data_IF_369323091860
#
_entry.id   IF_369323091860
#
_cell.length_a   1.000
_cell.length_b   1.000
_cell.length_c   1.000
_cell.angle_alpha   90.00
_cell.angle_beta   90.00
_cell.angle_gamma   90.00
#
_symmetry.space_group_name_H-M   'P 1'
#
loop_
_entity.id
_entity.type
_entity.pdbx_description
1 polymer ?
#
# COMPACT_ATOMS: atom_id res chain seq x y z
N UNK A 1 -8.12 -8.16 -11.31
CA UNK A 1 -8.71 -7.26 -12.33
C UNK A 1 -7.16 -6.27 -12.51
N UNK A 2 -6.86 -6.05 -13.38
CA UNK A 2 -5.95 -4.78 -13.55
C UNK A 2 -6.62 -3.72 -14.33
N UNK A 3 -7.02 -2.64 -13.73
CA UNK A 3 -7.88 -1.68 -14.37
C UNK A 3 -7.03 -0.48 -15.69
N UNK A 4 -5.54 -0.90 -15.26
CA UNK A 4 -4.44 -0.13 -16.19
C UNK A 4 -4.19 -0.51 -17.46
N UNK A 5 -4.50 -1.93 -17.68
CA UNK A 5 -4.53 -2.84 -18.51
C UNK A 5 -5.98 -3.32 -19.47
N UNK A 6 -6.98 -2.81 -18.61
CA UNK A 6 -8.39 -3.66 -18.99
C UNK A 6 -9.18 -2.38 -19.87
N UNK A 7 -9.71 -3.19 -20.69
CA UNK A 7 -10.72 -2.18 -21.46
C UNK A 7 -12.44 -1.76 -20.69
N UNK A 8 -12.31 -0.64 -20.94
CA UNK A 8 -13.85 -0.30 -20.52
C UNK A 8 -15.10 -0.93 -20.49
N UNK A 9 -15.22 -2.14 -21.90
CA UNK A 9 -15.97 -2.90 -21.45
C UNK A 9 -15.95 -4.34 -20.71
N UNK A 10 -14.50 -4.56 -20.57
CA UNK A 10 -14.05 -5.78 -19.68
C UNK A 10 -14.68 -5.07 -18.67
N UNK A 11 -14.14 -4.13 -17.89
CA UNK A 11 -14.72 -3.50 -16.38
C UNK A 11 -16.19 -3.80 -16.44
N UNK A 12 -17.07 -3.45 -17.25
CA UNK A 12 -18.43 -3.03 -17.61
C UNK A 12 -18.89 -4.82 -17.17
N UNK A 13 -18.38 -5.42 -17.66
CA UNK A 13 -18.81 -7.22 -18.04
C UNK A 13 -18.27 -8.02 -16.94
N UNK A 14 -17.25 -7.42 -16.06
CA UNK A 14 -16.81 -8.06 -14.84
C UNK A 14 -17.20 -8.26 -13.77
N UNK A 15 -17.48 -9.16 -13.00
CA UNK A 15 -17.95 -9.21 -11.33
C UNK A 15 -16.85 -8.68 -10.43
N UNK A 16 -17.02 -7.78 -9.57
CA UNK A 16 -15.71 -7.08 -8.78
C UNK A 16 -16.60 -7.08 -7.37
N UNK A 17 -16.03 -7.56 -6.72
CA UNK A 17 -16.39 -7.15 -5.11
C UNK A 17 -15.56 -5.55 -4.50
N UNK A 18 -14.16 -5.83 -4.70
CA UNK A 18 -13.96 -4.80 -4.47
C UNK A 18 -12.64 -4.28 -5.20
N UNK A 19 -12.52 -3.08 -4.81
CA UNK A 19 -11.48 -2.09 -5.37
C UNK A 19 -10.24 -1.97 -4.42
N UNK A 20 -9.11 -2.55 -5.03
CA UNK A 20 -7.80 -1.89 -4.57
C UNK A 20 -6.86 -0.71 -5.01
N UNK A 21 -6.76 0.27 -4.43
CA UNK A 21 -6.17 1.76 -4.88
C UNK A 21 -5.18 1.64 -3.96
N UNK A 22 -3.89 1.32 -5.10
CA UNK A 22 -2.11 1.17 -4.53
C UNK A 22 -2.00 3.08 -4.03
N UNK A 23 -1.52 3.76 -3.10
CA UNK A 23 -1.40 4.97 -2.40
C UNK A 23 -0.04 5.10 -2.16
N UNK A 24 0.59 5.94 -2.52
CA UNK A 24 2.27 5.73 -2.26
C UNK A 24 2.77 6.92 -2.49
N UNK A 25 4.02 7.79 -2.90
CA UNK A 25 4.61 8.79 -2.74
C UNK A 25 6.05 8.48 -3.77
N UNK A 26 6.47 9.94 -4.36
CA UNK A 26 7.30 9.96 -5.17
C UNK A 26 8.49 10.82 -3.93
N UNK A 27 9.40 9.91 -3.56
CA UNK A 27 10.70 10.91 -2.42
C UNK A 27 11.47 10.15 -2.21
N UNK A 28 12.66 10.52 -1.59
CA UNK A 28 14.00 9.77 -1.22
C UNK A 28 13.82 8.83 -0.87
N UNK A 29 14.75 7.52 -0.86
CA UNK A 29 14.67 6.35 -0.19
C UNK A 29 15.88 6.24 0.06
N UNK A 30 16.72 7.08 0.67
CA UNK A 30 18.63 7.01 0.56
C UNK A 30 19.05 6.98 -0.73
N UNK A 31 20.58 6.82 -0.86
CA UNK A 31 21.21 6.84 -2.08
C UNK A 31 21.40 5.46 -2.70
N UNK A 32 20.77 4.48 -2.77
CA UNK A 32 20.55 3.37 -2.93
C UNK A 32 19.10 2.84 -3.59
N UNK A 33 18.02 3.85 -2.93
CA UNK A 33 16.71 3.18 -3.56
C UNK A 33 15.67 3.76 -4.29
N UNK A 34 14.84 3.91 -5.59
CA UNK A 34 14.29 4.52 -6.01
C UNK A 34 13.13 5.55 -5.41
N UNK A 35 13.17 6.71 -6.04
CA UNK A 35 12.09 7.55 -5.60
C UNK A 35 10.99 6.75 -5.54
N UNK A 36 10.66 6.17 -6.38
CA UNK A 36 8.72 5.08 -6.57
C UNK A 36 8.80 4.42 -5.26
N UNK A 37 9.33 4.37 -4.36
CA UNK A 37 9.25 3.26 -3.51
C UNK A 37 8.25 2.84 -3.16
N UNK A 38 7.08 3.75 -2.47
CA UNK A 38 6.30 3.70 -2.04
C UNK A 38 4.84 3.22 -2.98
N UNK A 39 4.99 3.77 -3.98
CA UNK A 39 4.31 3.17 -4.72
C UNK A 39 4.34 1.77 -5.69
N UNK A 40 5.55 1.44 -5.86
CA UNK A 40 5.97 0.14 -6.32
C UNK A 40 5.40 -1.04 -5.41
N UNK A 41 5.78 -0.63 -3.85
CA UNK A 41 5.56 -1.06 -2.99
C UNK A 41 4.27 -1.52 -2.61
N UNK A 42 3.26 -0.48 -2.72
CA UNK A 42 1.89 -0.38 -2.76
C UNK A 42 1.21 -0.84 -3.91
N UNK A 43 1.53 -0.74 -5.14
CA UNK A 43 1.20 -2.18 -6.38
C UNK A 43 1.38 -3.14 -5.97
N UNK A 44 2.49 -3.54 -5.98
CA UNK A 44 2.92 -5.43 -5.46
C UNK A 44 1.85 -5.86 -4.16
N UNK A 45 1.90 -5.37 -3.50
CA UNK A 45 0.99 -5.89 -2.18
C UNK A 45 -0.43 -5.72 -3.04
N UNK A 46 -0.99 -4.78 -4.00
CA UNK A 46 -2.07 -4.63 -4.21
C UNK A 46 -2.32 -5.96 -5.55
N UNK A 47 -1.28 -6.54 -6.12
CA UNK A 47 -1.27 -7.09 -7.17
C UNK A 47 -1.12 -8.78 -6.46
N UNK A 48 -0.22 -8.48 -5.70
CA UNK A 48 0.04 -9.88 -5.15
C UNK A 48 -1.66 -10.50 -4.60
N UNK A 49 -1.93 -9.51 -3.48
CA UNK A 49 -3.28 -9.91 -2.96
C UNK A 49 -4.63 -10.21 -3.91
N UNK A 50 -4.39 -9.43 -5.36
CA UNK A 50 -5.67 -9.41 -6.41
C UNK A 50 -5.26 -10.85 -6.96
N UNK A 51 -4.05 -11.50 -7.17
CA UNK A 51 -3.69 -12.94 -7.92
C UNK A 51 -4.24 -13.61 -6.69
N UNK A 52 -3.62 -13.73 -5.19
CA UNK A 52 -3.96 -14.69 -4.44
C UNK A 52 -5.69 -15.08 -3.99
N UNK A 53 -6.44 -13.84 -4.11
CA UNK A 53 -7.48 -13.98 -4.15
C UNK A 53 -8.74 -14.73 -5.09
N UNK A 54 -8.01 -14.81 -6.15
CA UNK A 54 -8.42 -15.50 -7.35
C UNK A 54 -7.97 -17.05 -7.20
N UNK A 55 -7.01 -17.04 -6.69
CA UNK A 55 -6.30 -18.48 -6.45
C UNK A 55 -7.05 -19.79 -5.22
N UNK A 56 -7.70 -18.49 -4.40
CA UNK A 56 -8.29 -18.89 -2.90
C UNK A 56 -9.95 -19.69 -3.56
N UNK A 57 -10.50 -18.98 -4.64
CA UNK A 57 -11.59 -19.72 -5.24
C UNK A 57 -11.54 -20.77 -6.75
N UNK A 58 -10.36 -20.68 -6.71
CA UNK A 58 -10.09 -22.23 -8.01
C UNK A 58 -9.60 -23.11 -7.44
N UNK A 59 -9.62 -23.22 -5.80
CA UNK A 59 -8.82 -24.09 -4.88
C UNK A 59 -9.94 -25.35 -4.82
N UNK A 60 -11.25 -25.22 -4.65
CA UNK A 60 -12.20 -25.98 -4.35
C UNK A 60 -12.79 -26.83 -5.41
N UNK A 61 -12.49 -26.99 -5.92
CA UNK A 61 -13.34 -27.42 -7.43
C UNK A 61 -12.41 -28.44 -7.85
N UNK A 62 -11.68 -29.65 -7.27
CA UNK A 62 -11.15 -30.82 -7.01
C UNK A 62 -11.40 -31.50 -5.74
N UNK A 63 -11.95 -32.91 -5.75
CA UNK A 63 -12.80 -33.82 -5.06
C UNK A 63 -12.03 -33.91 -3.92
N UNK A 64 -13.12 -34.20 -2.99
CA UNK A 64 -13.37 -35.51 -1.80
C UNK A 64 -14.60 -35.54 -0.73
N UNK A 65 -15.49 -36.56 -1.50
CA UNK A 65 -16.58 -37.09 -0.12
C UNK A 65 -16.89 -36.40 1.03
N UNK A 66 -18.50 -36.19 0.87
CA UNK A 66 -19.36 -35.84 2.51
C UNK A 66 -19.04 -34.58 3.43
N UNK A 67 -19.52 -33.57 3.46
CA UNK A 67 -20.62 -33.04 4.39
C UNK A 67 -21.42 -32.29 3.63
N UNK A 68 -23.21 -32.54 4.06
CA UNK A 68 -24.45 -31.71 3.28
C UNK A 68 -24.17 -30.54 4.34
N UNK A 69 -23.44 -29.40 4.07
CA UNK A 69 -23.07 -27.84 4.47
C UNK A 69 -22.92 -27.07 3.74
N UNK A 70 -22.98 -26.93 2.17
CA UNK A 70 -22.49 -26.18 1.55
C UNK A 70 -23.17 -25.26 1.06
N UNK A 71 -23.07 -24.46 2.23
CA UNK A 71 -24.28 -22.87 1.88
C UNK A 71 -23.81 -22.49 0.86
N UNK A 72 -24.83 -22.48 -0.58
CA UNK A 72 -25.08 -21.60 -1.49
C UNK A 72 -23.45 -20.65 -1.50
N UNK A 73 -22.47 -20.65 -1.58
CA UNK A 73 -21.05 -19.34 -1.88
C UNK A 73 -21.37 -19.05 -3.57
N UNK A 74 -21.93 -18.62 -3.80
CA UNK A 74 -21.99 -17.34 -4.56
C UNK A 74 -20.53 -17.30 -5.23
N UNK A 75 -19.97 -17.87 -5.98
CA UNK A 75 -18.17 -17.53 -6.71
C UNK A 75 -18.57 -15.98 -6.51
N UNK A 76 -17.31 -15.65 -5.26
CA UNK A 76 -16.47 -14.52 -5.22
C UNK A 76 -15.76 -13.56 -6.45
N UNK A 77 -16.72 -11.92 -6.69
CA UNK A 77 -16.10 -11.53 -7.75
C UNK A 77 -14.38 -11.29 -7.61
N UNK A 78 -13.85 -10.40 -8.58
CA UNK A 78 -12.37 -10.14 -8.34
C UNK A 78 -12.29 -8.82 -7.72
N UNK A 79 -10.67 -8.73 -7.37
CA UNK A 79 -10.36 -7.86 -6.65
C UNK A 79 -9.82 -6.73 -7.73
N UNK A 80 -10.50 -6.13 -8.17
CA UNK A 80 -9.81 -4.91 -9.04
C UNK A 80 -8.30 -4.22 -8.33
N UNK A 81 -7.76 -4.14 -9.26
CA UNK A 81 -6.28 -3.34 -8.46
C UNK A 81 -6.55 -1.71 -9.85
N UNK A 82 -6.59 -0.36 -9.35
CA UNK A 82 -6.54 0.35 -9.69
C UNK A 82 -5.19 0.66 -9.82
N UNK A 83 -5.25 1.50 -10.48
CA UNK A 83 -4.02 2.69 -11.07
C UNK A 83 -3.13 3.54 -10.03
N UNK A 84 -1.89 3.35 -10.00
CA UNK A 84 -1.71 4.20 -8.32
C UNK A 84 -1.55 5.53 -7.88
N UNK A 85 -1.79 6.06 -6.69
CA UNK A 85 -1.88 6.94 -6.76
C UNK A 85 0.18 7.35 -6.32
N UNK A 86 0.85 7.94 -7.34
CA UNK A 86 2.27 8.39 -7.49
C UNK A 86 2.86 9.56 -6.51
N UNK A 87 2.17 10.55 -6.18
CA UNK A 87 2.10 11.60 -5.44
C UNK A 87 1.53 12.07 -4.57
N UNK A 88 2.06 11.91 -3.09
CA UNK A 88 1.27 11.72 -1.44
C UNK A 88 1.42 12.83 -0.82
N UNK A 89 1.71 12.91 0.55
CA UNK A 89 1.88 13.64 0.95
C UNK A 89 3.42 13.29 1.80
N UNK A 90 4.52 14.45 0.67
CA UNK A 90 5.97 14.20 1.50
C UNK A 90 6.47 15.28 1.79
N UNK A 91 5.91 16.48 1.86
CA UNK A 91 6.68 17.77 2.47
C UNK A 91 7.69 17.68 2.87
N UNK A 92 7.74 16.93 4.26
CA UNK A 92 8.48 16.33 5.14
C UNK A 92 10.13 15.64 3.92
N UNK A 93 10.22 15.72 2.71
CA UNK A 93 10.79 14.98 1.91
C UNK A 93 11.80 15.92 1.37
N UNK A 94 11.07 17.30 1.03
CA UNK A 94 11.71 18.63 -0.19
C UNK A 94 12.76 18.76 0.55
N UNK A 95 13.68 18.74 0.72
CA UNK A 95 15.25 19.20 1.27
C UNK A 95 15.79 18.25 -0.27
N UNK A 96 15.15 16.80 -0.60
CA UNK A 96 16.04 15.86 -1.46
C UNK A 96 14.92 16.25 -2.60
N UNK A 97 16.27 15.91 -3.77
CA UNK A 97 15.80 16.66 -5.02
C UNK A 97 15.10 15.34 -5.57
N UNK A 98 14.04 15.87 -6.43
CA UNK A 98 13.28 14.59 -7.33
C UNK A 98 11.90 14.31 -6.44
N UNK A 99 12.01 14.37 -5.31
CA UNK A 99 10.67 14.87 -4.53
C UNK A 99 9.23 15.34 -4.77
N UNK A 100 8.52 14.65 -4.52
CA UNK A 100 7.17 15.34 -5.64
C UNK A 100 6.09 15.24 -4.10
N UNK A 101 5.68 16.11 -4.09
CA UNK A 101 4.66 16.57 -3.19
C UNK A 101 3.27 17.49 -3.50
N UNK A 102 2.07 16.84 -2.70
CA UNK A 102 0.71 17.66 -2.43
C UNK A 102 0.71 18.02 -1.32
N UNK A 103 -0.22 19.04 -0.97
CA UNK A 103 -0.67 19.45 0.22
C UNK A 103 -1.77 18.34 0.26
N UNK A 104 -2.30 18.01 1.65
CA UNK A 104 -2.98 17.46 2.79
C UNK A 104 -4.47 17.48 1.89
N UNK A 105 -4.85 18.83 1.34
CA UNK A 105 -6.29 19.07 0.99
C UNK A 105 -6.21 18.75 -0.06
N UNK A 106 -5.20 18.85 -1.52
CA UNK A 106 -5.01 18.63 -2.34
C UNK A 106 -5.53 16.44 -2.64
N UNK A 107 -4.72 16.25 -1.98
CA UNK A 107 -4.47 14.66 -1.69
C UNK A 107 -5.02 13.93 -1.28
N UNK A 108 -6.14 14.99 -0.03
CA UNK A 108 -7.75 14.07 0.13
C UNK A 108 -8.80 14.14 -0.99
N UNK A 109 -8.92 15.60 -1.58
CA UNK A 109 -9.48 15.89 -2.60
C UNK A 109 -9.59 14.41 -3.97
N UNK A 110 -8.11 14.61 -4.39
CA UNK A 110 -7.70 13.40 -5.15
C UNK A 110 -8.35 11.92 -5.36
N UNK A 111 -8.22 11.88 -4.03
CA UNK A 111 -8.14 10.06 -3.54
C UNK A 111 -9.54 10.36 -3.30
N UNK A 112 -10.28 11.26 -2.65
CA UNK A 112 -12.16 10.86 -2.52
C UNK A 112 -12.06 10.97 -4.10
N UNK A 113 -12.03 12.01 -4.61
CA UNK A 113 -12.60 11.92 -6.17
C UNK A 113 -12.47 10.37 -6.94
N UNK A 114 -11.19 10.29 -6.90
CA UNK A 114 -10.80 8.34 -7.29
C UNK A 114 -12.04 7.69 -6.64
N UNK A 115 -12.43 7.11 -5.33
CA UNK A 115 -13.25 6.76 -4.94
C UNK A 115 -14.37 6.65 -5.05
N UNK A 116 -14.75 7.87 -5.00
CA UNK A 116 -16.29 8.30 -5.59
C UNK A 116 -16.30 7.76 -7.19
N UNK A 117 -15.35 7.97 -8.30
CA UNK A 117 -15.54 7.88 -9.43
C UNK A 117 -15.58 5.95 -9.67
N UNK A 118 -14.47 5.32 -8.74
CA UNK A 118 -14.65 3.83 -8.84
C UNK A 118 -16.48 3.31 -8.42
N UNK A 119 -16.86 4.23 -7.07
CA UNK A 119 -18.62 3.67 -6.62
C UNK A 119 -19.32 4.28 -8.08
N UNK A 120 -19.44 5.25 -8.57
CA UNK A 120 -19.83 5.64 -9.69
C UNK A 120 -19.90 4.70 -10.39
N UNK A 121 -19.21 3.93 -11.20
CA UNK A 121 -19.57 2.59 -11.68
C UNK A 121 -19.59 1.53 -11.02
N UNK A 122 -20.25 1.42 -9.95
CA UNK A 122 -20.99 0.26 -9.22
C UNK A 122 -19.71 -0.62 -8.43
N UNK A 123 -18.20 -0.08 -8.19
CA UNK A 123 -17.26 -0.48 -7.50
C UNK A 123 -17.33 0.25 -6.47
N UNK A 124 -17.84 -0.17 -5.23
CA UNK A 124 -18.43 0.61 -4.17
C UNK A 124 -17.72 0.55 -2.79
N UNK A 125 -16.94 -0.95 -3.05
CA UNK A 125 -15.88 -1.43 -1.81
C UNK A 125 -14.34 -0.78 -2.10
N UNK A 126 -13.93 -0.26 -1.37
CA UNK A 126 -12.69 0.23 -1.59
C UNK A 126 -11.72 0.18 -0.25
N UNK A 127 -10.35 -0.79 -0.61
CA UNK A 127 -9.37 -0.53 0.02
C UNK A 127 -8.39 0.45 -0.60
N UNK A 128 -7.87 1.65 0.22
CA UNK A 128 -6.75 2.08 -0.13
C UNK A 128 -5.36 1.61 0.30
N UNK A 129 -4.62 0.59 -0.74
CA UNK A 129 -3.52 0.27 0.15
C UNK A 129 -2.30 1.28 0.31
N UNK A 130 -1.69 1.83 1.31
CA UNK A 130 -0.54 2.59 1.26
C UNK A 130 0.33 2.44 1.27
N UNK A 131 1.43 2.93 1.01
CA UNK A 131 3.23 2.52 1.20
C UNK A 131 3.74 3.68 1.69
N UNK A 132 3.32 4.46 2.23
CA UNK A 132 4.13 5.93 2.29
C UNK A 132 3.14 6.61 4.11
N UNK A 133 4.29 6.40 4.83
CA UNK A 133 3.73 6.76 6.20
C UNK A 133 2.98 8.43 6.28
N UNK A 134 3.61 9.24 5.36
CA UNK A 134 3.20 10.58 5.32
C UNK A 134 1.33 10.80 4.97
N UNK A 135 1.36 9.71 3.95
CA UNK A 135 -0.82 9.56 3.73
C UNK A 135 -1.62 8.69 4.98
N UNK A 136 -0.85 8.51 5.84
CA UNK A 136 -1.64 7.48 7.23
C UNK A 136 -3.08 8.49 7.13
N UNK A 137 -2.69 9.75 7.90
CA UNK A 137 -3.76 10.31 8.42
C UNK A 137 -4.95 10.56 7.47
N UNK A 138 -3.82 11.24 6.30
CA UNK A 138 -4.77 11.96 5.08
C UNK A 138 -6.14 10.74 4.74
N UNK A 139 -5.22 9.78 4.37
CA UNK A 139 -5.99 8.38 4.19
C UNK A 139 -7.47 8.00 5.16
N UNK A 140 -6.70 8.02 6.31
CA UNK A 140 -7.67 7.17 7.58
C UNK A 140 -8.74 8.75 7.36
N UNK A 141 -8.28 9.56 7.20
CA UNK A 141 -10.01 10.96 6.80
C UNK A 141 -10.88 10.45 5.57
N UNK A 142 -10.11 10.00 4.92
CA UNK A 142 -10.73 10.11 3.56
C UNK A 142 -11.97 9.21 3.88
N UNK A 143 -11.20 8.18 3.59
CA UNK A 143 -11.94 6.79 4.25
C UNK A 143 -12.93 7.11 5.46
N UNK A 144 -13.20 7.32 6.17
CA UNK A 144 -14.28 7.59 7.49
C UNK A 144 -15.19 8.53 6.88
N UNK A 145 -14.70 9.74 5.87
CA UNK A 145 -15.67 10.47 5.44
C UNK A 145 -16.61 9.97 4.49
N UNK A 146 -15.55 9.20 3.55
CA UNK A 146 -16.79 8.32 2.15
C UNK A 146 -17.61 7.72 2.81
N UNK A 147 -17.51 6.99 3.53
CA UNK A 147 -17.91 5.79 3.89
C UNK A 147 -19.11 6.31 5.22
N UNK A 148 -19.11 7.58 5.73
CA UNK A 148 -20.07 8.15 6.04
C UNK A 148 -21.02 9.28 5.32
N UNK A 149 -20.74 9.52 4.23
CA UNK A 149 -21.40 10.31 3.30
C UNK A 149 -22.79 9.51 2.65
N UNK A 150 -24.17 10.28 2.87
CA UNK A 150 -24.71 9.41 2.50
C UNK A 150 -25.20 9.63 0.61
N UNK A 151 -24.57 10.75 0.18
CA UNK A 151 -24.34 11.21 -0.93
C UNK A 151 -23.63 10.64 -1.78
N UNK A 152 -22.79 9.00 -1.24
CA UNK A 152 -22.24 8.32 -2.25
C UNK A 152 -22.63 6.68 -1.82
N UNK A 153 -22.29 5.73 -2.34
CA UNK A 153 -22.27 4.62 -2.27
C UNK A 153 -21.23 3.84 -2.23
N UNK A 154 -19.95 4.41 -1.64
CA UNK A 154 -18.83 4.29 -1.26
C UNK A 154 -18.30 3.66 0.01
N UNK A 155 -17.89 3.22 0.11
CA UNK A 155 -17.31 2.23 1.59
C UNK A 155 -15.93 1.91 1.19
N UNK A 156 -14.97 2.77 2.32
CA UNK A 156 -13.63 2.72 2.04
C UNK A 156 -13.30 2.42 3.41
N UNK A 157 -11.81 2.03 3.27
CA UNK A 157 -11.41 1.55 4.52
C UNK A 157 -9.68 1.48 3.99
N UNK A 158 -8.38 2.22 5.30
CA UNK A 158 -7.29 2.73 4.67
C UNK A 158 -6.59 1.05 5.47
N UNK A 159 -5.54 0.84 4.41
CA UNK A 159 -4.66 -0.14 5.11
C UNK A 159 -3.34 0.10 4.84
N UNK A 160 -2.70 -0.30 5.34
CA UNK A 160 -0.77 -0.10 5.46
C UNK A 160 0.03 -0.96 5.50
N UNK A 161 0.65 -1.30 4.64
CA UNK A 161 1.28 -2.89 4.19
C UNK A 161 2.25 -2.47 5.29
N UNK A 162 2.91 -2.13 5.84
CA UNK A 162 4.02 -2.13 6.59
C UNK A 162 3.55 -2.11 8.40
N UNK A 163 1.85 -2.13 8.60
CA UNK A 163 1.59 -2.51 9.78
C UNK A 163 0.96 -3.49 10.04
N UNK A 164 0.60 -4.06 8.63
CA UNK A 164 -0.09 -5.59 8.12
C UNK A 164 1.01 -6.45 8.36
N UNK A 165 2.81 -6.54 8.25
CA UNK A 165 3.90 -7.23 8.31
C UNK A 165 4.06 -8.13 10.36
N UNK A 166 2.92 -8.28 11.14
CA UNK A 166 3.39 -8.68 11.98
C UNK A 166 4.33 -8.34 13.01
N UNK A 167 5.45 -9.12 13.52
CA UNK A 167 6.82 -9.19 14.41
C UNK A 167 7.63 -8.26 13.76
N UNK A 168 7.82 -8.12 12.37
CA UNK A 168 8.17 -7.19 11.61
C UNK A 168 8.47 -5.57 11.73
N UNK A 169 6.54 -5.26 12.17
CA UNK A 169 6.42 -3.72 11.87
C UNK A 169 7.02 -2.93 12.60
N UNK A 170 7.41 -3.23 13.39
CA UNK A 170 8.47 -2.41 14.64
C UNK A 170 10.19 -1.78 14.04
N UNK A 171 10.18 -2.82 13.20
CA UNK A 171 11.35 -2.50 12.48
C UNK A 171 11.20 -1.17 11.24
N UNK A 172 10.29 -0.99 11.00
CA UNK A 172 9.74 -0.15 9.73
C UNK A 172 10.76 1.36 9.71
N UNK A 173 11.15 2.05 9.14
CA UNK A 173 11.80 2.99 8.91
C UNK A 173 11.93 4.11 7.68
N UNK A 174 12.77 3.84 6.88
CA UNK A 174 12.51 5.10 5.94
C UNK A 174 13.69 4.70 4.74
N UNK A 175 13.88 4.38 3.87
CA UNK A 175 14.66 3.62 3.15
C UNK A 175 15.07 2.33 3.58
N UNK A 176 14.95 1.95 4.09
CA UNK A 176 15.16 1.11 5.46
C UNK A 176 14.83 -0.74 5.32
N UNK A 177 15.36 -1.12 6.77
CA UNK A 177 15.65 -2.80 6.56
C UNK A 177 14.11 -3.09 5.48
N UNK A 178 13.16 -2.62 5.66
CA UNK A 178 12.21 -3.78 5.29
C UNK A 178 11.64 -3.41 3.51
N UNK A 179 11.63 -1.54 3.48
CA UNK A 179 11.55 -1.21 2.32
C UNK A 179 12.64 -1.86 1.33
N UNK A 180 13.50 -1.88 1.46
CA UNK A 180 14.71 -2.08 0.98
C UNK A 180 15.01 -4.08 0.52
N UNK A 181 13.98 -4.85 1.13
CA UNK A 181 13.97 -6.01 1.18
C UNK A 181 12.89 -6.21 0.35
N UNK A 182 11.89 -4.90 0.66
CA UNK A 182 10.41 -5.56 -0.31
C UNK A 182 11.12 -5.25 -1.61
N UNK A 183 11.55 -4.14 -1.78
CA UNK A 183 12.35 -3.73 -3.32
C UNK A 183 13.46 -4.95 -4.06
N UNK A 184 14.08 -5.34 -3.16
CA UNK A 184 15.00 -6.28 -3.66
C UNK A 184 14.62 -7.58 -4.27
N UNK A 185 13.11 -8.04 -3.78
CA UNK A 185 12.23 -8.84 -3.98
C UNK A 185 11.38 -8.45 -5.02
N UNK A 186 11.11 -7.36 -4.89
CA UNK A 186 9.41 -6.94 -6.44
C UNK A 186 10.30 -6.44 -7.81
N UNK A 187 11.58 -5.02 -7.48
CA UNK A 187 12.08 -4.79 -8.27
C UNK A 187 13.63 -4.50 -7.81
N UNK A 188 14.24 -5.57 -7.89
CA UNK A 188 15.70 -5.71 -7.83
C UNK A 188 16.87 -4.88 -8.74
N UNK A 189 16.09 -4.28 -9.67
CA UNK A 189 17.36 -3.57 -11.08
C UNK A 189 16.94 -2.31 -10.41
N UNK A 190 15.99 -2.07 -9.55
CA UNK A 190 15.72 -0.56 -9.20
C UNK A 190 16.98 -0.34 -7.81
N UNK A 191 17.12 -1.51 -7.15
CA UNK A 191 18.13 -1.48 -6.14
C UNK A 191 19.64 -1.39 -6.54
N UNK A 192 20.34 -0.09 -5.71
CA UNK A 192 22.05 0.28 -5.99
C UNK A 192 22.53 -0.55 -5.04
N UNK A 193 22.63 -1.59 -5.30
CA UNK A 193 23.22 -2.42 -4.24
C UNK A 193 24.70 -1.85 -3.80
N UNK A 194 25.65 -1.85 -4.53
CA UNK A 194 27.01 -0.42 -4.24
C UNK A 194 26.76 0.60 -3.43
N UNK A 195 25.69 1.17 -3.15
CA UNK A 195 24.91 2.22 -2.47
C UNK A 195 24.32 1.77 -1.49
N UNK A 196 24.01 0.75 -0.67
CA UNK A 196 23.60 0.23 0.53
C UNK A 196 24.38 0.84 1.59
N UNK A 197 25.57 0.63 1.62
CA UNK A 197 26.42 0.95 3.22
C UNK A 197 26.52 2.76 3.07
N UNK A 198 26.32 3.50 1.75
CA UNK A 198 26.51 4.70 1.70
C UNK A 198 25.06 5.64 2.57
N UNK A 199 23.74 4.68 1.96
CA UNK A 199 22.39 4.70 2.63
C UNK A 199 22.44 4.72 4.28
N UNK A 200 23.60 3.64 5.15
CA UNK A 200 22.94 3.19 6.00
C UNK A 200 24.41 4.44 6.89
N UNK A 201 25.34 4.35 6.59
CA UNK A 201 26.01 5.05 6.95
C UNK A 201 26.21 7.00 7.13
N UNK A 202 25.06 7.22 5.93
CA UNK A 202 24.79 8.71 6.01
C UNK A 202 23.44 8.64 6.52
N UNK A 203 22.68 7.91 7.30
CA UNK A 203 21.31 7.28 7.79
C UNK A 203 21.35 7.94 9.25
N UNK A 204 20.15 7.86 9.75
CA UNK A 204 19.54 8.05 10.99
C UNK A 204 19.26 6.68 11.42
N UNK A 205 19.65 6.60 12.85
CA UNK A 205 18.84 5.24 13.60
C UNK A 205 17.20 5.15 13.90
N UNK A 206 16.58 6.52 13.68
CA UNK A 206 15.26 6.28 14.30
C UNK A 206 14.77 8.01 13.18
N UNK A 207 13.75 8.17 13.28
CA UNK A 207 13.00 8.83 12.55
C UNK A 207 12.51 10.05 13.42
N UNK A 208 12.93 11.63 13.11
CA UNK A 208 13.31 12.80 14.12
C UNK A 208 14.02 12.67 15.49
N UNK A 209 13.66 13.77 15.99
CA UNK A 209 14.41 14.29 17.39
C UNK A 209 12.84 14.19 18.37
N UNK A 210 13.35 13.21 19.63
CA UNK A 210 12.54 13.02 20.57
C UNK A 210 12.57 13.39 21.82
N UNK A 211 11.61 14.35 22.61
CA UNK A 211 11.64 15.13 23.65
C UNK A 211 10.48 14.45 24.68
N UNK A 212 10.74 13.64 25.49
CA UNK A 212 9.36 13.10 26.41
C UNK A 212 8.55 12.66 25.14
N UNK A 213 8.73 11.71 24.53
CA UNK A 213 7.38 11.18 23.24
C UNK A 213 6.77 12.22 22.69
N UNK A 214 7.08 13.69 21.88
CA UNK A 214 7.07 14.46 21.00
C UNK A 214 8.49 14.52 20.45
N UNK A 215 7.89 14.44 18.90
CA UNK A 215 8.61 14.70 17.73
C UNK A 215 8.95 16.16 17.35
N UNK A 216 9.89 16.72 17.75
CA UNK A 216 10.11 17.91 17.31
C UNK A 216 10.79 18.34 15.77
N UNK A 217 11.05 17.22 15.10
CA UNK A 217 11.41 17.32 14.13
C UNK A 217 10.48 17.04 13.25
N UNK A 218 10.23 18.32 12.03
CA UNK A 218 9.11 18.41 10.84
C UNK A 218 9.78 17.70 9.23
N UNK A 219 10.90 18.14 9.21
CA UNK A 219 11.75 17.98 7.45
C UNK A 219 12.78 16.30 8.22
N UNK A 220 12.91 15.76 7.49
CA UNK A 220 13.95 14.09 7.55
C UNK A 220 15.31 14.75 7.73
N UNK A 221 15.54 16.28 6.60
CA UNK A 221 17.12 16.99 6.42
C UNK A 221 17.11 17.37 7.80
N UNK A 222 16.54 17.61 8.70
CA UNK A 222 16.48 18.24 10.21
C UNK A 222 17.30 17.31 10.80
N UNK A 223 17.46 16.15 10.86
CA UNK A 223 17.60 14.79 11.56
C UNK A 223 18.52 13.39 10.55
N UNK A 224 18.61 13.67 9.70
CA UNK A 224 18.92 12.36 8.94
C UNK A 224 19.79 13.41 7.10
N UNK A 225 21.35 12.72 7.18
CA UNK A 225 22.09 13.31 5.82
C UNK A 225 21.44 13.11 4.76
N UNK A 226 21.33 11.69 4.32
CA UNK A 226 20.83 11.23 3.18
C UNK A 226 18.98 10.73 2.96
N UNK A 227 18.45 10.84 3.94
CA UNK A 227 17.22 10.65 4.32
C UNK A 227 16.82 9.09 4.64
N UNK A 228 17.89 8.58 4.64
CA UNK A 228 17.39 6.92 5.63
C UNK A 228 17.50 6.75 6.83
N UNK A 229 16.52 6.42 7.19
CA UNK A 229 15.90 6.18 8.61
C UNK A 229 15.87 4.20 8.79
N UNK A 230 16.68 4.11 9.57
CA UNK A 230 16.90 2.26 9.75
C UNK A 230 18.72 1.55 9.18
N UNK A 231 18.81 0.43 9.51
CA UNK A 231 19.85 -0.35 8.30
C UNK A 231 19.22 -1.13 7.00
N UNK A 232 19.35 -0.21 5.86
CA UNK A 232 18.84 -1.12 4.93
C UNK A 232 19.67 -2.04 4.69
N UNK A 233 21.14 -2.33 5.58
CA UNK A 233 21.88 -3.84 4.95
C UNK A 233 21.37 -5.03 5.56
N UNK A 234 20.13 -5.01 6.29
CA UNK A 234 19.32 -6.31 7.20
C UNK A 234 18.45 -6.06 6.38
N UNK A 235 18.02 -5.82 4.96
CA UNK A 235 16.90 -5.72 4.17
C UNK A 235 17.34 -6.63 2.97
N UNK A 236 16.74 -8.27 3.57
CA UNK A 236 17.29 -9.14 1.93
C UNK A 236 15.88 -9.57 1.25
N UNK A 237 16.36 -10.35 -0.24
CA UNK A 237 15.27 -10.95 -1.16
C UNK A 237 13.99 -11.48 -0.41
N UNK A 238 14.66 -12.70 0.31
CA UNK A 238 14.06 -13.62 1.42
C UNK A 238 13.20 -12.50 2.17
N UNK A 239 13.39 -11.67 3.05
CA UNK A 239 12.38 -11.13 3.55
C UNK A 239 11.92 -10.36 2.65
N UNK A 240 11.95 -9.42 1.77
CA UNK A 240 11.02 -9.07 1.02
C UNK A 240 9.71 -10.22 0.46
N UNK A 241 10.29 -11.22 -0.05
CA UNK A 241 8.66 -12.30 -0.07
C UNK A 241 8.16 -12.50 1.58
N UNK A 242 8.93 -13.02 2.46
CA UNK A 242 7.99 -12.72 3.29
C UNK A 242 7.14 -12.08 3.85
N UNK A 243 7.55 -10.58 3.73
CA UNK A 243 6.97 -9.43 4.17
C UNK A 243 5.53 -9.13 2.77
N UNK A 244 5.78 -9.40 1.79
CA UNK A 244 4.69 -9.49 0.40
C UNK A 244 3.99 -10.21 0.87
N UNK A 245 3.87 -11.44 1.37
CA UNK A 245 2.76 -12.53 1.71
C UNK A 245 2.32 -12.22 2.70
N UNK A 246 2.87 -11.84 3.41
CA UNK A 246 2.40 -11.31 5.19
C UNK A 246 1.40 -10.12 4.96
N UNK A 247 1.52 -9.19 3.61
CA UNK A 247 0.69 -8.20 3.48
C UNK A 247 -0.12 -8.30 2.47
N UNK A 248 0.15 -9.29 2.00
CA UNK A 248 -1.28 -9.29 0.57
C UNK A 248 -2.21 -10.45 1.43
N UNK A 249 -1.80 -11.69 2.26
CA UNK A 249 -2.51 -12.63 2.88
C UNK A 249 -3.71 -11.18 4.25
N UNK A 250 -3.12 -10.47 4.14
CA UNK A 250 -3.52 -9.30 5.87
C UNK A 250 -4.61 -8.89 4.92
N UNK A 251 -4.08 -8.19 3.66
CA UNK A 251 -4.70 -7.30 2.89
C UNK A 251 -6.10 -7.98 2.34
N UNK A 252 -6.34 -9.30 1.69
CA UNK A 252 -7.05 -10.03 1.32
C UNK A 252 -7.66 -10.56 2.20
N UNK A 253 -7.72 -10.32 3.77
CA UNK A 253 -8.67 -10.47 5.31
C UNK A 253 -9.31 -9.36 5.06
N UNK A 254 -8.78 -8.12 5.31
CA UNK A 254 -9.64 -7.03 5.12
C UNK A 254 -10.56 -6.49 4.07
N UNK A 255 -9.94 -6.87 3.10
CA UNK A 255 -11.15 -7.23 1.44
C UNK A 255 -12.37 -8.03 1.69
N UNK A 256 -12.17 -9.35 2.19
CA UNK A 256 -13.23 -9.95 2.57
C UNK A 256 -14.01 -9.65 3.87
N UNK A 257 -13.53 -8.59 4.62
CA UNK A 257 -14.34 -7.90 6.03
C UNK A 257 -15.13 -7.13 5.14
N UNK A 258 -14.63 -6.09 4.15
CA UNK A 258 -15.13 -5.18 3.82
C UNK A 258 -16.59 -5.66 2.44
N UNK A 259 -16.01 -6.40 1.96
CA UNK A 259 -17.37 -7.59 0.84
C UNK A 259 -18.58 -7.88 1.45
N UNK A 260 -18.09 -8.49 2.78
CA UNK A 260 -19.01 -8.98 3.59
C UNK A 260 -19.94 -8.11 4.80
N UNK A 261 -19.68 -6.78 4.42
CA UNK A 261 -20.11 -5.80 5.41
C UNK A 261 -21.36 -5.09 4.97
N UNK A 262 -22.36 -5.41 5.64
CA UNK A 262 -23.79 -4.60 5.54
C UNK A 262 -23.49 -3.14 5.73
N UNK A 263 -23.94 -2.25 4.81
CA UNK A 263 -24.07 -0.65 5.03
C UNK A 263 -25.02 -0.44 5.62
#
# INVERSE_FOLDING_TARGET
MNLSEATWTEVRDADVDAALLPVGSTEQHGPHAPLGTDALTAAAVAEAAADEWTDADAGDSDDSDDSDDAGDRVAAGDLLVAPPVHVGVAEEHRAFDGTLWVSPDTFRAYVRETVESLAHHGIDRVVLVNGHGGNVEALAEVARRVSRDDATDAYAVSFTWFEAVGEHASRMGHGGPLETALLRHVAPDLVREDRIEEGRDGGSPRWGEWVRGVNLAHDSDEFTGNGVVGDPTGGTADLGETLLDRASEALCDVSRAIVERDR
#
